data_IF_378776210211
#
_entry.id   IF_378776210211
#
_cell.length_a   1.000
_cell.length_b   1.000
_cell.length_c   1.000
_cell.angle_alpha   90.00
_cell.angle_beta   90.00
_cell.angle_gamma   90.00
#
_symmetry.space_group_name_H-M   'P 1'
#
loop_
_entity.id
_entity.type
_entity.pdbx_description
1 polymer ?
#
# COMPACT_ATOMS: atom_id res chain seq x y z
N UNK A 1 9.22 -1.89 -81.45
CA UNK A 1 8.82 -1.36 -80.62
C UNK A 1 8.92 -1.98 -79.36
N UNK A 2 9.83 -1.38 -78.14
CA UNK A 2 10.27 -1.87 -76.78
C UNK A 2 9.22 -0.62 -75.77
N UNK A 3 7.98 -1.13 -74.59
CA UNK A 3 7.63 -0.08 -73.57
C UNK A 3 8.06 -0.01 -72.66
N UNK A 4 7.84 1.58 -72.95
CA UNK A 4 9.18 2.40 -71.75
C UNK A 4 7.80 2.27 -70.66
N UNK A 5 8.69 1.17 -69.52
CA UNK A 5 7.84 1.15 -68.22
C UNK A 5 7.87 2.66 -67.68
N UNK A 6 6.61 3.06 -66.97
CA UNK A 6 6.50 4.01 -66.17
C UNK A 6 7.05 3.99 -65.13
N UNK A 7 7.79 4.92 -64.37
CA UNK A 7 8.00 4.60 -63.12
C UNK A 7 6.98 5.61 -62.09
N UNK A 8 6.33 4.53 -61.34
CA UNK A 8 5.35 5.16 -60.31
C UNK A 8 5.87 6.59 -59.38
N UNK A 9 5.35 7.52 -59.04
CA UNK A 9 5.86 8.29 -58.15
C UNK A 9 5.92 7.96 -56.58
N UNK A 10 7.15 8.06 -56.05
CA UNK A 10 6.99 7.62 -54.52
C UNK A 10 5.93 8.50 -53.69
N UNK A 11 5.04 7.49 -52.94
CA UNK A 11 3.81 7.79 -51.91
C UNK A 11 4.99 8.59 -50.84
N UNK A 12 4.78 9.76 -50.29
CA UNK A 12 5.49 10.50 -49.32
C UNK A 12 4.79 9.92 -48.04
N UNK A 13 6.26 9.11 -47.06
CA UNK A 13 5.62 8.22 -46.12
C UNK A 13 5.16 9.40 -44.98
N UNK A 14 3.71 9.33 -44.40
CA UNK A 14 3.40 9.87 -43.63
C UNK A 14 4.19 10.10 -42.37
N UNK A 15 4.94 11.02 -41.77
CA UNK A 15 5.28 10.87 -40.80
C UNK A 15 4.31 10.35 -39.34
N UNK A 16 4.68 9.35 -38.79
CA UNK A 16 3.61 9.26 -37.48
C UNK A 16 3.23 10.20 -37.02
N UNK A 17 1.74 10.19 -36.45
CA UNK A 17 1.54 11.50 -35.97
C UNK A 17 2.22 11.57 -34.57
N UNK A 18 2.94 12.84 -34.72
CA UNK A 18 3.23 13.45 -33.25
C UNK A 18 2.93 12.78 -31.55
N UNK A 19 2.83 12.04 -31.11
CA UNK A 19 2.25 11.52 -29.74
C UNK A 19 1.91 12.99 -28.80
N UNK A 20 0.59 13.39 -29.05
CA UNK A 20 -0.09 14.61 -27.99
C UNK A 20 0.53 14.18 -26.60
N UNK A 21 1.97 15.24 -26.39
CA UNK A 21 1.91 15.16 -25.10
C UNK A 21 0.63 15.43 -24.60
N UNK A 22 -0.29 14.30 -23.69
CA UNK A 22 -0.71 14.48 -22.59
C UNK A 22 -0.23 15.46 -21.62
N UNK A 23 -0.65 16.52 -21.85
CA UNK A 23 -0.74 17.79 -20.74
C UNK A 23 -1.27 16.92 -19.48
N UNK A 24 -0.32 16.34 -18.52
CA UNK A 24 -1.04 15.55 -17.39
C UNK A 24 -1.93 16.91 -16.79
N UNK A 25 -3.00 16.60 -16.51
CA UNK A 25 -4.01 17.62 -15.89
C UNK A 25 -3.25 17.88 -14.57
N UNK A 26 -3.08 18.67 -14.25
CA UNK A 26 -3.14 19.12 -12.60
C UNK A 26 -4.75 18.78 -11.70
N UNK A 27 -4.82 17.29 -11.85
CA UNK A 27 -5.96 17.48 -11.34
C UNK A 27 -5.89 17.40 -9.66
N UNK A 28 -6.00 18.55 -8.48
CA UNK A 28 -6.29 18.78 -7.69
C UNK A 28 -7.19 17.62 -7.02
N UNK A 29 -6.54 17.20 -6.34
CA UNK A 29 -7.22 15.79 -5.78
C UNK A 29 -8.26 16.69 -4.61
N UNK A 30 -9.35 16.05 -4.63
CA UNK A 30 -10.42 16.47 -4.09
C UNK A 30 -9.83 16.75 -2.73
N UNK A 31 -11.03 17.97 -2.14
CA UNK A 31 -10.83 17.80 -0.62
C UNK A 31 -11.62 16.96 0.03
N UNK A 32 -10.65 16.48 1.55
CA UNK A 32 -11.36 15.75 2.73
C UNK A 32 -12.44 16.46 2.79
N UNK A 33 -13.59 14.81 2.22
CA UNK A 33 -15.19 15.20 3.09
C UNK A 33 -15.49 13.85 3.12
N UNK A 34 -16.64 14.04 4.14
CA UNK A 34 -17.40 12.59 4.56
C UNK A 34 -18.76 12.53 3.64
N UNK A 35 -19.46 11.37 3.71
CA UNK A 35 -20.44 10.98 3.28
C UNK A 35 -21.09 9.93 3.88
N UNK A 36 -22.30 10.30 4.16
CA UNK A 36 -23.10 9.15 5.11
C UNK A 36 -24.13 8.31 4.25
N UNK A 37 -24.46 7.30 3.92
CA UNK A 37 -25.30 6.63 3.18
C UNK A 37 -26.21 6.95 4.42
N UNK A 38 -27.52 7.12 3.77
CA UNK A 38 -28.91 7.34 4.49
C UNK A 38 -29.69 6.55 4.91
N UNK A 39 -29.67 4.95 4.31
CA UNK A 39 -30.27 3.58 4.44
C UNK A 39 -29.39 3.01 4.94
N UNK A 40 -27.82 2.78 4.92
CA UNK A 40 -27.01 1.85 5.34
C UNK A 40 -26.31 2.65 6.96
N UNK A 41 -26.37 4.01 7.16
CA UNK A 41 -25.44 4.96 7.99
C UNK A 41 -24.36 4.96 7.64
N UNK A 42 -23.90 3.83 6.83
CA UNK A 42 -22.11 4.11 6.18
C UNK A 42 -21.18 5.26 5.91
N UNK A 43 -20.27 5.25 6.82
CA UNK A 43 -19.31 6.55 6.12
C UNK A 43 -18.31 6.02 5.55
N UNK A 44 -18.01 6.62 4.58
CA UNK A 44 -17.38 6.96 3.71
C UNK A 44 -16.33 8.42 3.77
N UNK A 45 -15.59 8.30 3.68
CA UNK A 45 -14.56 9.26 3.45
C UNK A 45 -13.83 9.47 1.86
N UNK A 46 -14.24 10.95 1.23
CA UNK A 46 -13.12 10.50 -0.20
C UNK A 46 -12.48 12.07 0.07
N UNK A 47 -11.24 11.73 -0.91
CA UNK A 47 -10.31 13.14 -0.99
C UNK A 47 -9.09 12.79 0.29
N UNK A 48 -8.84 13.72 0.33
CA UNK A 48 -7.48 13.56 1.14
C UNK A 48 -7.39 14.85 2.19
N UNK A 49 -6.92 14.87 3.53
CA UNK A 49 -6.54 16.12 3.84
C UNK A 49 -5.36 16.62 3.80
N UNK A 50 -5.69 17.86 3.87
CA UNK A 50 -4.32 18.91 3.53
C UNK A 50 -3.07 18.60 4.64
N UNK A 51 -2.00 18.89 3.99
CA UNK A 51 -1.13 18.34 4.91
C UNK A 51 -0.84 19.30 6.26
N UNK A 52 -0.75 18.76 7.51
CA UNK A 52 -0.18 19.63 8.64
C UNK A 52 1.05 20.65 8.22
N UNK A 53 1.27 21.37 8.98
CA UNK A 53 2.38 22.18 8.41
C UNK A 53 3.14 21.62 9.39
N UNK A 54 3.19 20.76 10.63
CA UNK A 54 4.43 20.06 11.08
C UNK A 54 4.91 19.25 9.98
N UNK A 55 4.02 18.33 8.97
CA UNK A 55 4.38 18.10 8.27
C UNK A 55 5.37 17.93 7.14
N UNK A 56 4.96 19.26 6.29
CA UNK A 56 5.31 20.05 5.72
C UNK A 56 6.57 20.23 5.71
N UNK A 57 7.89 20.28 7.13
CA UNK A 57 8.81 20.66 7.08
C UNK A 57 9.48 19.60 6.67
N UNK A 58 9.47 18.03 6.91
CA UNK A 58 9.77 16.87 6.50
C UNK A 58 10.10 17.21 5.60
N UNK A 59 11.76 17.04 5.28
CA UNK A 59 12.20 17.37 3.71
C UNK A 59 12.30 15.99 2.81
N UNK A 60 11.74 16.06 1.42
CA UNK A 60 11.40 15.13 0.62
C UNK A 60 12.35 15.72 -0.77
N UNK A 61 12.72 14.09 -1.22
CA UNK A 61 13.67 14.14 -2.71
C UNK A 61 12.27 13.95 -3.61
N UNK A 62 12.42 14.97 -4.13
CA UNK A 62 11.25 15.29 -5.53
C UNK A 62 12.23 14.82 -6.79
N UNK A 63 12.32 13.44 -6.84
CA UNK A 63 12.52 12.81 -7.93
C UNK A 63 12.07 12.51 -9.09
N UNK A 64 10.94 11.99 -9.00
CA UNK A 64 10.07 11.18 -10.00
C UNK A 64 8.51 12.19 -10.30
N UNK A 65 8.23 12.10 -11.45
CA UNK A 65 7.00 12.56 -12.02
C UNK A 65 5.71 11.63 -12.07
N UNK A 66 4.47 12.14 -11.29
CA UNK A 66 3.00 11.41 -11.33
C UNK A 66 2.62 11.83 -10.04
N UNK A 67 1.43 11.46 -10.06
CA UNK A 67 0.62 11.38 -8.49
C UNK A 67 1.38 10.18 -8.09
N UNK A 68 2.46 10.69 -7.07
CA UNK A 68 2.47 9.55 -6.17
C UNK A 68 2.39 9.94 -4.77
N UNK A 69 1.87 9.03 -4.21
CA UNK A 69 1.92 8.93 -2.50
C UNK A 69 2.82 9.70 -1.73
N UNK A 70 2.51 10.91 -0.76
CA UNK A 70 3.56 11.89 -0.57
C UNK A 70 4.31 11.21 0.55
N UNK A 71 5.53 10.23 0.28
CA UNK A 71 6.46 9.04 0.45
C UNK A 71 7.00 9.43 2.12
N UNK A 72 6.28 9.78 2.86
CA UNK A 72 6.48 10.31 4.55
C UNK A 72 5.45 9.11 5.09
N UNK A 73 4.93 8.60 4.92
CA UNK A 73 3.59 7.64 5.57
C UNK A 73 4.64 6.08 5.57
N UNK A 74 3.95 5.27 6.97
CA UNK A 74 3.77 4.25 6.84
C UNK A 74 2.98 3.50 7.04
N UNK A 75 1.53 3.88 6.62
CA UNK A 75 0.39 3.68 6.45
C UNK A 75 -0.43 4.63 5.44
N UNK A 76 -0.32 3.74 4.14
CA UNK A 76 -0.82 4.16 2.83
C UNK A 76 -2.42 5.33 2.77
N UNK A 77 -2.23 6.23 3.05
CA UNK A 77 -3.46 6.79 2.84
C UNK A 77 -5.25 6.34 2.18
N UNK A 78 -5.06 5.80 1.38
CA UNK A 78 -5.96 5.58 -0.07
C UNK A 78 -6.34 3.78 0.41
N UNK A 79 -5.03 3.03 0.56
CA UNK A 79 -5.45 1.69 1.08
C UNK A 79 -5.49 0.80 2.23
N UNK A 80 -4.90 1.73 3.42
CA UNK A 80 -5.12 1.39 4.33
C UNK A 80 -5.70 2.27 5.74
N UNK A 81 -5.38 3.72 5.35
CA UNK A 81 -6.08 4.27 6.36
C UNK A 81 -7.37 5.20 6.32
N UNK A 82 -8.08 5.32 4.93
CA UNK A 82 -9.13 5.42 4.58
C UNK A 82 -10.23 4.77 4.81
N UNK A 83 -10.10 3.41 4.58
CA UNK A 83 -10.61 2.70 4.65
C UNK A 83 -11.26 1.74 5.66
N UNK A 84 -10.01 2.08 6.80
CA UNK A 84 -10.08 1.70 8.86
C UNK A 84 -10.54 2.76 8.97
N UNK A 85 -10.42 3.66 8.53
CA UNK A 85 -11.56 5.33 9.01
C UNK A 85 -12.52 5.21 8.83
N UNK A 86 -13.15 4.55 7.61
CA UNK A 86 -13.96 4.62 7.37
C UNK A 86 -15.33 3.38 7.69
N UNK A 87 -14.55 2.35 7.90
CA UNK A 87 -15.26 1.02 8.93
C UNK A 87 -15.23 1.30 10.68
N UNK A 88 -14.13 2.73 11.06
CA UNK A 88 -14.58 2.62 12.73
C UNK A 88 -15.70 3.68 12.95
N UNK A 89 -15.50 4.36 12.10
CA UNK A 89 -16.84 5.47 11.82
C UNK A 89 -18.07 5.23 11.53
N UNK A 90 -18.11 4.13 10.70
CA UNK A 90 -19.42 3.25 10.54
C UNK A 90 -20.06 2.77 11.95
N UNK A 91 -19.46 1.90 12.40
CA UNK A 91 -19.37 1.64 13.31
C UNK A 91 -19.67 1.69 14.81
N UNK A 92 -18.68 2.98 15.09
CA UNK A 92 -19.33 4.33 16.16
C UNK A 92 -20.66 4.70 16.05
N UNK A 93 -20.85 5.40 14.22
CA UNK A 93 -22.14 5.97 13.92
C UNK A 93 -23.34 5.07 14.60
N UNK A 94 -23.31 3.63 13.88
CA UNK A 94 -24.44 2.04 13.97
C UNK A 94 -24.82 2.29 15.86
N UNK A 95 -23.43 2.32 16.88
CA UNK A 95 -23.69 1.60 17.86
C UNK A 95 -24.27 3.44 18.77
N UNK A 96 -23.62 3.98 18.41
CA UNK A 96 -23.82 5.68 19.35
C UNK A 96 -25.08 6.69 19.01
N UNK A 97 -25.25 6.23 17.49
CA UNK A 97 -26.32 7.68 17.29
C UNK A 97 -26.22 8.66 17.52
N UNK A 98 -26.88 9.08 18.34
CA UNK A 98 -27.35 10.47 19.20
C UNK A 98 -26.66 10.72 19.72
N UNK A 99 -25.37 10.35 20.51
CA UNK A 99 -24.55 10.21 21.41
C UNK A 99 -23.24 10.54 20.52
N UNK A 100 -22.80 10.04 19.54
CA UNK A 100 -21.90 10.03 18.64
C UNK A 100 -20.84 11.29 18.93
N UNK A 101 -21.28 12.17 19.03
CA UNK A 101 -20.47 13.20 19.03
C UNK A 101 -19.46 13.05 20.39
N UNK A 102 -19.85 13.03 21.31
CA UNK A 102 -19.46 13.08 23.09
C UNK A 102 -18.83 11.76 22.59
N UNK A 103 -19.02 10.90 22.30
CA UNK A 103 -17.87 9.61 22.44
C UNK A 103 -17.11 9.58 21.04
N UNK A 104 -17.06 10.59 20.40
CA UNK A 104 -15.98 11.14 19.64
C UNK A 104 -14.95 11.83 20.37
N UNK A 105 -15.47 12.66 20.87
CA UNK A 105 -14.83 13.69 21.74
C UNK A 105 -14.30 13.29 22.62
N UNK A 106 -14.64 12.34 23.83
CA UNK A 106 -14.09 11.96 24.78
C UNK A 106 -12.47 11.79 24.57
N UNK A 107 -12.57 10.55 23.85
CA UNK A 107 -10.93 10.12 23.72
C UNK A 107 -9.89 11.12 22.95
N UNK A 108 -10.38 12.03 22.26
CA UNK A 108 -9.52 13.27 21.95
C UNK A 108 -9.07 13.75 23.47
N UNK A 109 -10.12 14.68 23.99
CA UNK A 109 -10.16 15.39 25.09
C UNK A 109 -9.03 14.72 26.19
N UNK A 110 -9.18 13.59 26.47
CA UNK A 110 -8.42 12.57 26.94
C UNK A 110 -6.90 12.33 26.96
N UNK A 111 -6.29 12.70 25.19
CA UNK A 111 -5.23 12.98 24.49
C UNK A 111 -4.72 14.85 24.57
N UNK A 112 -5.57 15.53 25.64
CA UNK A 112 -5.37 16.76 25.19
C UNK A 112 -5.31 17.20 23.80
N UNK A 113 -6.31 16.83 22.87
CA UNK A 113 -5.97 17.59 21.63
C UNK A 113 -7.15 18.73 21.26
N UNK A 114 -6.49 19.72 20.80
CA UNK A 114 -7.68 20.50 20.83
C UNK A 114 -8.18 20.49 19.84
N UNK A 115 -9.42 20.20 19.62
CA UNK A 115 -10.15 20.01 18.57
C UNK A 115 -11.83 20.68 18.87
N UNK A 116 -11.47 22.08 17.86
CA UNK A 116 -12.63 23.06 17.53
C UNK A 116 -13.65 22.45 16.77
N UNK A 117 -14.44 21.44 16.58
CA UNK A 117 -14.95 20.64 16.35
C UNK A 117 -16.23 21.08 16.47
N UNK A 118 -17.48 20.87 15.69
CA UNK A 118 -18.73 21.64 16.77
C UNK A 118 -19.72 20.29 16.55
N UNK A 119 -19.77 19.36 15.71
CA UNK A 119 -20.44 18.16 15.44
C UNK A 119 -19.65 17.13 15.25
N UNK A 120 -20.32 15.75 15.22
CA UNK A 120 -19.62 14.33 14.86
C UNK A 120 -19.18 14.18 13.86
N UNK A 121 -19.49 15.10 12.61
CA UNK A 121 -18.87 14.62 11.22
C UNK A 121 -17.39 15.91 11.39
N UNK A 122 -17.60 16.59 12.07
CA UNK A 122 -16.50 17.59 11.82
C UNK A 122 -15.72 16.75 12.82
N UNK A 123 -15.37 16.34 13.90
CA UNK A 123 -14.89 15.35 14.78
C UNK A 123 -14.13 14.12 13.85
N UNK A 124 -14.68 13.96 12.95
CA UNK A 124 -14.12 12.60 12.21
C UNK A 124 -13.42 12.78 11.53
N UNK A 125 -13.72 14.14 10.50
CA UNK A 125 -12.47 15.33 9.57
C UNK A 125 -11.56 15.59 10.45
N UNK A 126 -11.74 15.91 11.69
CA UNK A 126 -10.89 15.93 12.35
C UNK A 126 -9.62 15.09 12.87
N UNK A 127 -9.95 14.42 13.16
CA UNK A 127 -9.43 12.72 13.12
C UNK A 127 -8.71 12.07 12.27
N UNK A 128 -9.08 12.25 10.69
CA UNK A 128 -8.26 11.94 9.83
C UNK A 128 -7.71 12.57 9.32
N UNK A 129 -7.85 14.14 9.98
CA UNK A 129 -6.74 15.26 9.61
C UNK A 129 -5.39 14.80 10.96
N UNK A 130 -5.53 14.54 11.53
CA UNK A 130 -4.40 14.26 12.47
C UNK A 130 -4.01 13.05 12.56
N UNK A 131 -4.73 11.76 12.14
CA UNK A 131 -4.01 10.45 12.27
C UNK A 131 -3.37 10.23 10.37
N UNK A 132 -3.98 11.04 9.98
CA UNK A 132 -2.47 11.37 8.14
C UNK A 132 -1.05 11.94 8.40
N UNK A 133 -1.87 13.09 9.19
CA UNK A 133 -0.31 13.74 9.67
C UNK A 133 0.13 12.91 11.16
N UNK A 134 -0.01 12.24 11.51
CA UNK A 134 0.72 11.28 12.67
C UNK A 134 2.35 11.40 12.91
N UNK A 135 3.11 11.68 13.71
CA UNK A 135 4.73 11.38 13.96
C UNK A 135 4.73 9.90 13.81
N UNK A 136 3.89 9.63 14.52
CA UNK A 136 3.96 8.02 14.40
C UNK A 136 3.92 7.43 12.97
N UNK A 137 3.33 7.82 12.03
CA UNK A 137 3.02 7.43 10.73
C UNK A 137 3.86 8.36 9.94
N UNK A 138 4.92 9.29 10.26
CA UNK A 138 5.66 10.25 9.38
C UNK A 138 7.16 9.84 9.74
N UNK A 139 8.00 9.20 8.57
CA UNK A 139 9.27 8.96 9.01
C UNK A 139 10.08 9.91 8.62
N UNK A 140 10.40 11.01 9.25
CA UNK A 140 11.97 11.09 8.92
C UNK A 140 13.36 10.81 7.92
N UNK A 141 13.47 11.48 6.77
CA UNK A 141 14.74 10.59 6.58
C UNK A 141 14.61 9.59 5.55
N UNK A 142 13.39 9.16 4.78
CA UNK A 142 12.94 8.03 4.10
C UNK A 142 12.74 8.56 2.90
N UNK A 143 11.79 9.84 2.33
CA UNK A 143 11.24 9.56 1.13
C UNK A 143 11.42 9.33 0.08
N UNK A 144 12.97 8.99 -0.38
CA UNK A 144 13.23 8.31 -1.54
C UNK A 144 13.46 7.07 -1.54
N UNK A 145 13.73 6.18 -0.42
CA UNK A 145 13.75 4.84 -0.04
C UNK A 145 12.36 4.65 -0.21
N UNK A 146 11.17 5.56 0.81
CA UNK A 146 9.96 5.21 0.13
C UNK A 146 9.01 5.30 -1.17
N UNK A 147 10.08 5.55 -1.77
CA UNK A 147 9.95 5.84 -3.56
C UNK A 147 9.76 4.11 -4.59
N UNK A 148 11.53 3.75 -3.59
CA UNK A 148 11.40 2.44 -3.91
C UNK A 148 10.67 1.69 -3.51
N UNK A 149 10.03 2.03 -2.27
CA UNK A 149 9.68 0.60 -1.70
C UNK A 149 7.99 0.49 -2.58
N UNK A 150 7.24 1.45 -2.75
CA UNK A 150 6.31 1.91 -3.52
C UNK A 150 6.46 1.28 -4.60
N UNK A 151 6.94 1.29 -5.87
CA UNK A 151 7.66 0.76 -6.49
C UNK A 151 8.14 -1.02 -6.48
N UNK A 152 8.27 -1.34 -5.37
CA UNK A 152 8.33 -2.81 -4.81
C UNK A 152 6.79 -3.11 -4.96
N UNK A 153 6.19 -2.80 -4.14
CA UNK A 153 4.98 -3.16 -3.57
C UNK A 153 4.32 -3.19 -4.62
N UNK A 154 3.99 -2.22 -5.83
CA UNK A 154 3.31 -2.45 -6.81
C UNK A 154 3.69 -3.87 -8.14
N UNK A 155 5.09 -3.91 -7.56
CA UNK A 155 5.51 -4.81 -8.20
C UNK A 155 4.97 -6.51 -7.89
N UNK A 156 5.06 -6.33 -6.53
CA UNK A 156 4.98 -7.63 -5.47
C UNK A 156 3.14 -8.14 -5.80
N UNK A 157 2.41 -6.78 -5.94
CA UNK A 157 1.42 -7.09 -5.93
C UNK A 157 0.79 -7.50 -7.27
N UNK A 158 1.34 -7.09 -8.39
CA UNK A 158 1.43 -7.82 -10.35
C UNK A 158 1.40 -9.10 -9.91
N UNK A 159 2.85 -9.61 -9.11
CA UNK A 159 2.73 -11.22 -8.95
C UNK A 159 2.10 -11.37 -8.14
N UNK A 160 1.34 -11.17 -6.77
CA UNK A 160 0.34 -11.63 -6.34
C UNK A 160 -1.19 -11.91 -6.70
N UNK A 161 -1.49 -11.04 -7.43
CA UNK A 161 -2.19 -10.95 -8.91
C UNK A 161 -2.02 -11.88 -9.56
N UNK A 162 -1.03 -11.90 -10.40
CA UNK A 162 -0.76 -13.11 -11.22
C UNK A 162 -1.41 -14.57 -10.98
N UNK A 163 -0.52 -15.07 -9.49
CA UNK A 163 -0.82 -16.09 -8.82
C UNK A 163 -2.31 -16.42 -8.44
N UNK A 164 -2.88 -15.28 -7.83
CA UNK A 164 -4.09 -15.60 -7.81
C UNK A 164 -4.79 -15.55 -9.43
N UNK A 165 -4.64 -15.14 -10.06
CA UNK A 165 -5.43 -15.16 -11.68
C UNK A 165 -5.38 -16.20 -12.51
N UNK A 166 -3.81 -17.14 -12.67
CA UNK A 166 -3.33 -18.32 -12.96
C UNK A 166 -4.09 -19.80 -12.12
N UNK A 167 -5.27 -20.23 -12.73
CA UNK A 167 -5.85 -21.23 -12.19
C UNK A 167 -4.93 -22.40 -11.95
N UNK A 168 -3.53 -22.36 -11.97
CA UNK A 168 -2.54 -23.59 -11.52
C UNK A 168 -2.31 -23.18 -10.29
N UNK A 169 -1.97 -22.08 -9.98
CA UNK A 169 -1.52 -21.15 -9.02
C UNK A 169 -2.10 -21.31 -7.61
N UNK A 170 -3.80 -20.86 -7.86
CA UNK A 170 -4.78 -20.32 -7.05
C UNK A 170 -5.53 -21.62 -6.32
N UNK A 171 -5.55 -22.77 -6.92
CA UNK A 171 -6.06 -23.58 -6.09
C UNK A 171 -4.43 -24.90 -5.36
N UNK A 172 -2.49 -24.22 -5.27
CA UNK A 172 -2.21 -24.96 -4.88
C UNK A 172 -2.26 -24.67 -3.38
N UNK A 173 -2.75 -24.13 -2.95
CA UNK A 173 -3.13 -24.01 -1.33
C UNK A 173 -3.78 -24.96 -0.67
N UNK A 174 -4.71 -25.61 -1.13
CA UNK A 174 -5.66 -26.61 -0.69
C UNK A 174 -5.20 -28.28 -1.82
N UNK A 175 -3.90 -28.16 -2.85
CA UNK A 175 -3.42 -29.04 -3.39
C UNK A 175 -2.08 -29.38 -2.46
N UNK A 176 -1.44 -28.68 -2.13
CA UNK A 176 -0.16 -28.66 -1.48
C UNK A 176 0.08 -27.91 0.39
N UNK A 177 -0.45 -28.60 1.24
CA UNK A 177 -0.66 -28.69 2.64
C UNK A 177 0.15 -28.19 3.06
N UNK A 178 0.37 -27.73 4.67
CA UNK A 178 1.62 -27.42 5.23
C UNK A 178 2.64 -28.01 5.22
N UNK A 179 3.79 -28.28 4.88
CA UNK A 179 5.00 -29.49 4.96
C UNK A 179 5.22 -28.99 6.38
N UNK A 180 5.93 -30.24 7.49
CA UNK A 180 6.37 -30.29 8.46
C UNK A 180 8.19 -29.93 8.56
N UNK A 181 8.33 -28.65 9.12
CA UNK A 181 9.32 -28.09 9.18
C UNK A 181 10.46 -29.04 8.70
N UNK A 182 10.86 -29.85 9.60
CA UNK A 182 12.10 -30.54 9.61
C UNK A 182 12.49 -31.35 8.22
N UNK A 183 11.51 -31.87 7.41
CA UNK A 183 11.38 -33.63 6.41
C UNK A 183 11.90 -32.57 4.84
N UNK A 184 12.58 -31.52 4.87
CA UNK A 184 13.14 -31.40 3.49
C UNK A 184 13.43 -32.54 2.51
N UNK A 185 13.60 -33.65 2.65
CA UNK A 185 14.28 -35.27 2.10
C UNK A 185 12.90 -35.74 1.46
N UNK A 186 11.99 -35.31 2.13
CA UNK A 186 10.71 -35.73 1.47
C UNK A 186 9.38 -34.67 0.59
N UNK A 187 10.01 -34.21 0.12
CA UNK A 187 9.21 -33.03 -0.43
C UNK A 187 8.82 -33.57 -1.86
N UNK A 188 7.73 -34.13 -2.49
CA UNK A 188 7.55 -34.58 -3.80
C UNK A 188 8.12 -33.78 -4.97
N UNK A 189 8.45 -34.45 -5.94
CA UNK A 189 8.65 -33.66 -7.02
C UNK A 189 7.78 -32.71 -7.61
N UNK A 190 6.37 -33.07 -7.52
CA UNK A 190 5.47 -31.84 -8.52
C UNK A 190 5.70 -30.31 -7.66
N UNK A 191 5.76 -30.91 -5.98
CA UNK A 191 6.11 -29.70 -5.01
C UNK A 191 6.89 -28.61 -5.64
N UNK A 192 8.38 -29.34 -6.02
CA UNK A 192 9.31 -28.84 -6.48
C UNK A 192 9.14 -27.88 -7.50
N UNK A 193 8.88 -28.44 -8.63
CA UNK A 193 8.34 -28.10 -10.57
C UNK A 193 7.28 -26.86 -9.85
N UNK A 194 6.86 -27.35 -8.83
CA UNK A 194 5.73 -25.85 -8.37
C UNK A 194 6.57 -24.67 -7.77
N UNK A 195 7.35 -25.03 -7.03
CA UNK A 195 7.84 -24.07 -6.79
C UNK A 195 8.98 -23.41 -7.68
N UNK A 196 9.87 -24.19 -8.62
CA UNK A 196 10.48 -23.56 -9.59
C UNK A 196 9.89 -22.60 -10.21
N UNK A 197 8.23 -22.86 -10.40
CA UNK A 197 7.26 -21.66 -11.45
C UNK A 197 6.99 -20.61 -10.49
N UNK A 198 6.86 -20.69 -9.28
CA UNK A 198 6.49 -19.54 -8.50
C UNK A 198 7.85 -18.22 -8.56
N UNK A 199 9.28 -19.10 -8.23
CA UNK A 199 10.57 -18.07 -8.52
C UNK A 199 10.69 -18.31 -9.84
N UNK A 200 10.53 -18.25 -10.80
CA UNK A 200 10.16 -17.71 -12.40
C UNK A 200 9.46 -16.95 -12.18
N UNK A 201 8.11 -16.95 -12.00
CA UNK A 201 7.23 -16.25 -12.58
C UNK A 201 7.58 -14.86 -11.22
N UNK A 202 8.18 -14.46 -10.04
CA UNK A 202 8.31 -14.16 -9.04
C UNK A 202 9.78 -13.00 -10.08
N UNK A 203 10.71 -13.24 -10.55
CA UNK A 203 11.81 -13.01 -11.47
C UNK A 203 11.47 -12.16 -12.72
N UNK A 204 10.40 -12.44 -12.87
CA UNK A 204 9.41 -12.02 -14.19
C UNK A 204 8.90 -10.65 -13.25
N UNK A 205 8.45 -10.45 -12.29
CA UNK A 205 7.94 -9.10 -12.19
C UNK A 205 9.04 -8.19 -10.79
N UNK A 206 9.78 -8.95 -10.50
CA UNK A 206 11.39 -8.91 -9.55
C UNK A 206 12.08 -8.47 -10.07
N UNK A 207 12.92 -8.66 -11.48
CA UNK A 207 14.18 -8.73 -12.11
C UNK A 207 14.48 -7.02 -11.98
N UNK A 208 16.02 -7.23 -11.10
CA UNK A 208 16.50 -6.34 -11.09
C UNK A 208 17.41 -5.59 -12.38
N UNK A 209 16.54 -4.65 -13.13
CA UNK A 209 16.76 -4.13 -14.05
C UNK A 209 17.21 -2.20 -14.24
N UNK A 210 18.51 -2.25 -13.91
CA UNK A 210 19.15 -0.73 -14.43
C UNK A 210 19.26 -0.28 -12.59
N UNK A 211 20.37 0.20 -12.25
CA UNK A 211 20.80 0.83 -10.72
C UNK A 211 21.81 2.06 -10.91
N UNK A 212 21.19 3.07 -12.58
CA UNK A 212 22.04 4.05 -12.64
C UNK A 212 21.36 5.17 -11.93
N UNK A 213 20.29 5.03 -11.09
CA UNK A 213 19.91 6.44 -10.13
C UNK A 213 20.11 5.68 -8.47
N UNK A 214 20.31 6.27 -7.81
CA UNK A 214 20.06 6.07 -6.37
C UNK A 214 19.14 4.97 -5.56
N UNK A 215 17.52 5.84 -6.30
CA UNK A 215 16.24 5.35 -5.96
C UNK A 215 16.05 4.31 -7.11
N UNK A 216 17.00 3.28 -8.26
CA UNK A 216 16.83 2.66 -8.51
C UNK A 216 17.67 1.32 -8.14
N UNK A 217 18.68 1.90 -7.79
CA UNK A 217 19.69 0.91 -6.87
C UNK A 217 19.27 0.63 -5.88
N UNK A 218 18.06 1.35 -5.03
CA UNK A 218 17.00 0.92 -3.44
C UNK A 218 16.37 -0.09 -4.01
N UNK A 219 15.35 0.22 -5.04
CA UNK A 219 14.65 -0.78 -5.58
C UNK A 219 15.22 -2.20 -6.14
N UNK A 220 16.36 -2.13 -6.88
CA UNK A 220 17.41 -3.20 -6.78
C UNK A 220 17.66 -3.93 -5.51
N UNK A 221 18.18 -3.38 -4.77
CA UNK A 221 18.73 -3.97 -3.44
C UNK A 221 17.24 -4.88 -2.54
N UNK A 222 16.26 -3.63 -2.54
CA UNK A 222 15.19 -4.82 -1.57
C UNK A 222 14.68 -5.90 -2.81
N UNK A 223 14.34 -5.74 -4.25
CA UNK A 223 14.07 -6.92 -4.69
C UNK A 223 14.60 -7.84 -5.18
N UNK A 224 16.07 -7.86 -4.77
CA UNK A 224 17.28 -8.92 -4.44
C UNK A 224 16.91 -9.81 -2.84
N UNK A 225 16.74 -8.74 -2.12
CA UNK A 225 16.56 -9.71 -0.81
C UNK A 225 15.02 -10.15 -0.84
N UNK A 226 14.05 -9.67 -1.37
CA UNK A 226 13.00 -10.34 -1.41
C UNK A 226 12.93 -11.37 -2.53
N UNK A 227 13.91 -11.47 -3.59
CA UNK A 227 13.88 -13.02 -4.26
C UNK A 227 14.81 -13.79 -3.71
N UNK A 228 16.10 -13.47 -2.57
CA UNK A 228 16.91 -14.38 -1.67
C UNK A 228 15.58 -14.84 -0.81
N UNK A 229 14.82 -14.49 -0.39
CA UNK A 229 13.82 -14.98 0.78
C UNK A 229 12.99 -15.81 -0.11
N UNK A 230 12.36 -15.50 -0.89
CA UNK A 230 11.53 -16.41 -2.07
C UNK A 230 12.50 -17.76 -2.63
N UNK A 231 13.58 -17.54 -2.49
CA UNK A 231 14.53 -18.54 -2.91
C UNK A 231 14.65 -19.89 -1.44
N UNK A 232 14.51 -19.46 -0.28
CA UNK A 232 14.33 -19.94 0.29
C UNK A 232 13.32 -20.77 0.83
N UNK A 233 11.88 -20.58 0.16
CA UNK A 233 10.47 -21.00 0.34
C UNK A 233 10.97 -22.52 -0.60
N UNK A 234 10.14 -23.60 0.25
CA UNK A 234 10.27 -24.87 -0.20
C UNK A 234 8.97 -25.80 -0.33
N UNK A 235 7.76 -24.39 -0.27
CA UNK A 235 6.97 -25.11 -0.62
C UNK A 235 5.43 -23.83 -1.15
N UNK A 236 4.47 -24.37 -1.69
CA UNK A 236 3.89 -22.47 -2.56
C UNK A 236 2.87 -21.82 -1.35
N UNK A 237 2.64 -22.78 0.07
CA UNK A 237 2.65 -22.05 0.79
C UNK A 237 3.14 -20.68 2.21
N UNK A 238 4.45 -21.07 1.76
CA UNK A 238 5.51 -20.19 2.43
C UNK A 238 5.47 -18.72 1.21
N UNK A 239 5.34 -19.08 -0.35
CA UNK A 239 5.16 -18.04 -0.85
C UNK A 239 4.19 -16.90 -0.51
N UNK A 240 2.93 -17.90 -0.32
CA UNK A 240 1.63 -16.98 0.03
C UNK A 240 1.76 -16.01 1.39
N UNK A 241 2.00 -16.92 2.47
CA UNK A 241 2.56 -16.50 3.47
C UNK A 241 3.65 -15.57 4.17
N UNK A 242 4.04 -15.71 2.83
CA UNK A 242 5.51 -14.49 2.48
C UNK A 242 5.12 -13.43 2.15
N UNK A 243 4.13 -13.45 1.25
CA UNK A 243 3.68 -12.62 0.16
C UNK A 243 3.02 -11.66 0.98
N UNK A 244 2.10 -12.14 2.10
CA UNK A 244 1.09 -11.75 3.03
C UNK A 244 1.99 -11.00 3.83
N UNK A 245 2.72 -11.04 4.11
CA UNK A 245 3.71 -10.70 5.10
C UNK A 245 4.27 -9.39 4.41
N UNK A 246 4.59 -9.39 3.47
CA UNK A 246 5.33 -8.48 2.47
C UNK A 246 4.28 -6.88 2.12
N UNK A 247 3.57 -7.77 1.77
CA UNK A 247 2.31 -6.66 1.78
C UNK A 247 1.46 -5.64 2.78
N UNK A 248 2.23 -6.51 3.69
CA UNK A 248 2.20 -5.32 5.36
C UNK A 248 3.18 -5.31 5.42
N UNK A 249 4.46 -5.26 4.81
CA UNK A 249 5.97 -4.81 5.47
C UNK A 249 5.96 -3.88 5.29
N UNK A 250 6.31 -2.65 6.05
CA UNK A 250 6.73 -1.23 5.92
C UNK A 250 7.46 -1.01 4.65
N UNK A 251 8.83 -1.35 5.41
CA UNK A 251 9.80 -0.86 5.43
C UNK A 251 11.24 -1.27 4.22
N UNK A 252 10.41 -2.66 4.25
CA UNK A 252 11.31 -3.69 3.39
C UNK A 252 13.02 -3.42 3.36
N UNK A 253 13.29 -2.82 4.91
CA UNK A 253 14.45 -2.80 5.46
C UNK A 253 14.88 -4.19 6.25
N UNK A 254 15.10 -4.84 5.50
CA UNK A 254 15.86 -6.20 6.29
C UNK A 254 16.58 -5.97 7.41
N UNK A 255 17.67 -4.14 7.28
CA UNK A 255 18.10 -4.25 8.67
C UNK A 255 17.75 -4.12 9.79
N UNK A 256 19.13 -4.51 10.66
CA UNK A 256 18.27 -4.49 12.55
C UNK A 256 18.30 -3.43 12.97
N UNK A 257 18.20 -2.24 12.11
CA UNK A 257 18.11 -0.60 13.06
C UNK A 257 16.83 -0.11 12.68
N UNK A 258 16.45 -0.28 11.87
CA UNK A 258 14.70 0.22 11.15
C UNK A 258 13.75 -0.56 11.80
N UNK A 259 13.92 -2.01 11.89
CA UNK A 259 13.20 -2.81 12.90
C UNK A 259 12.73 -2.93 14.56
N UNK A 260 13.52 -1.94 14.90
CA UNK A 260 13.14 -2.30 16.58
C UNK A 260 11.52 -1.52 16.90
N UNK A 261 12.04 -0.10 16.90
CA UNK A 261 10.98 0.60 17.33
C UNK A 261 9.75 0.94 16.68
N UNK A 262 9.70 1.87 16.03
CA UNK A 262 8.90 2.56 15.59
C UNK A 262 8.04 1.45 14.15
N UNK A 263 9.20 0.61 13.43
CA UNK A 263 8.42 -0.45 12.84
C UNK A 263 7.50 -1.36 13.44
N UNK A 264 8.14 -1.39 14.76
CA UNK A 264 7.42 -2.63 15.09
C UNK A 264 6.22 -1.87 15.98
N UNK A 265 5.86 -1.09 16.30
CA UNK A 265 4.97 -0.39 16.54
C UNK A 265 3.58 -0.12 15.48
N UNK A 266 4.13 0.38 14.82
CA UNK A 266 3.10 0.61 13.04
C UNK A 266 3.05 -0.88 13.04
N UNK A 267 3.46 -2.18 12.77
CA UNK A 267 3.10 -3.01 12.23
C UNK A 267 2.46 -3.86 13.47
N UNK A 268 2.75 -3.48 14.70
CA UNK A 268 1.79 -4.26 15.87
C UNK A 268 0.43 -3.04 16.14
N UNK A 269 0.17 -1.70 15.50
CA UNK A 269 -0.95 -1.22 15.20
C UNK A 269 -1.50 -1.68 13.84
N UNK A 270 -1.28 -2.08 12.84
CA UNK A 270 -1.76 -2.52 11.86
C UNK A 270 -2.51 -4.45 11.73
N UNK A 271 -1.70 -5.06 12.57
CA UNK A 271 -2.10 -6.15 12.94
C UNK A 271 -3.18 -6.21 13.78
N UNK A 272 -3.51 -5.17 15.02
CA UNK A 272 -4.24 -4.65 15.84
C UNK A 272 -5.54 -4.47 15.06
N UNK A 273 -5.31 -3.37 14.28
CA UNK A 273 -6.25 -2.84 13.59
C UNK A 273 -7.14 -3.95 12.34
N UNK A 274 -6.50 -4.77 11.37
CA UNK A 274 -6.74 -6.42 10.80
C UNK A 274 -7.78 -6.52 12.09
N UNK A 275 -7.42 -7.13 13.34
CA UNK A 275 -7.94 -8.21 13.98
C UNK A 275 -9.49 -7.18 14.64
N UNK A 276 -9.73 -5.89 14.46
CA UNK A 276 -10.66 -4.79 15.17
C UNK A 276 -11.57 -5.05 14.99
N UNK A 277 -12.22 -5.44 13.69
CA UNK A 277 -13.55 -5.54 13.13
C UNK A 277 -14.14 -6.78 14.01
N UNK A 278 -13.67 -7.11 14.87
CA UNK A 278 -14.37 -7.95 16.18
C UNK A 278 -14.63 -7.16 17.60
N UNK A 279 -14.05 -6.11 18.02
CA UNK A 279 -13.93 -5.09 19.14
C UNK A 279 -15.56 -4.39 18.76
N UNK A 280 -15.45 -4.13 20.13
CA UNK A 280 -17.02 -2.89 20.00
C UNK A 280 -16.29 -1.79 19.54
N UNK A 281 -17.00 -1.23 19.17
CA UNK A 281 -17.14 0.06 18.45
C UNK A 281 -15.99 1.28 19.24
N UNK A 282 -16.19 1.51 20.36
CA UNK A 282 -15.06 2.43 20.86
C UNK A 282 -13.97 1.84 21.08
N UNK A 283 -13.86 0.74 21.51
CA UNK A 283 -12.49 -0.06 21.50
C UNK A 283 -11.90 0.49 20.04
N UNK A 284 -12.89 -0.03 19.21
CA UNK A 284 -12.42 0.17 17.72
C UNK A 284 -11.70 1.47 17.38
N UNK A 285 -11.84 2.85 17.75
CA UNK A 285 -11.94 3.95 18.00
C UNK A 285 -10.80 4.37 18.79
N UNK A 286 -10.65 3.72 19.92
CA UNK A 286 -9.59 3.93 21.03
C UNK A 286 -8.34 3.13 20.04
N UNK A 287 -7.93 2.45 19.63
CA UNK A 287 -6.98 1.79 18.98
C UNK A 287 -6.95 2.38 17.80
N UNK A 288 -7.74 3.22 16.81
CA UNK A 288 -7.53 4.11 15.76
C UNK A 288 -6.57 5.00 16.22
N UNK A 289 -6.79 5.54 17.08
CA UNK A 289 -6.63 6.70 18.17
C UNK A 289 -4.80 6.47 18.57
N UNK A 290 -4.33 5.18 18.92
CA UNK A 290 -3.32 4.75 19.50
C UNK A 290 -2.10 4.83 18.74
N UNK A 291 -2.59 5.46 17.22
CA UNK A 291 -1.30 5.72 16.09
C UNK A 291 -1.11 7.24 16.79
N UNK A 292 -1.76 8.03 17.03
CA UNK A 292 -1.21 9.41 17.83
C UNK A 292 -0.41 9.48 18.53
N UNK A 293 -0.10 8.34 19.24
CA UNK A 293 0.45 8.04 20.86
C UNK A 293 1.51 7.79 20.49
#
# INVERSE_FOLDING_TARGET
MPSAKRKAPATPSAAPPAAKKQQLGTDKEPPLSLRRDPATRQITLSGRPAWPEVAKKIKVNRAAPGHIEDRRHLLHWDEHLKPLLGSVFTAMEQTYKTNLYNELQAPLRARSLDNRAQNADDTMLFVAKIINGAPGNLVPDRADINQAIEKVRMNLRKYADALHTDKGFRDDAATYPPLPENDRRLIPAEINDRVKQYKELAKQYMATHDSSTLIKSQISDIQSQILEHLNSCVAPHQFWTFLHELEYSVTFDLSAKAKRDATEKSLKWQRKMAANHAQPAKQRYEDLLSLLD
#
